data_IF_010571836997
#
_entry.id   IF_010571836997
#
_cell.length_a   1.000
_cell.length_b   1.000
_cell.length_c   1.000
_cell.angle_alpha   90.00
_cell.angle_beta   90.00
_cell.angle_gamma   90.00
#
_symmetry.space_group_name_H-M   'P 1'
#
loop_
_entity.id
_entity.type
_entity.pdbx_description
1 polymer ?
#
# COMPACT_ATOMS: atom_id res chain seq x y z
N UNK A 1 6.81 -5.03 6.04
CA UNK A 1 7.50 -4.67 4.60
C UNK A 1 6.50 -4.47 3.50
N UNK A 2 6.98 -3.68 2.52
CA UNK A 2 5.76 -3.08 1.76
C UNK A 2 6.44 -3.59 0.25
N UNK A 3 6.05 -4.48 -0.28
CA UNK A 3 6.44 -4.78 -1.65
C UNK A 3 6.07 -3.97 -2.75
N UNK A 4 6.38 -4.17 -4.04
CA UNK A 4 5.68 -3.44 -4.73
C UNK A 4 6.25 -4.66 -5.78
N UNK A 5 5.77 -4.16 -6.99
CA UNK A 5 6.13 -5.82 -8.34
C UNK A 5 7.70 -5.01 -8.56
N UNK A 6 8.20 -6.03 -8.99
CA UNK A 6 9.62 -5.81 -9.75
C UNK A 6 10.05 -5.34 -10.71
N UNK A 7 8.57 -5.15 -11.63
CA UNK A 7 8.68 -3.90 -12.61
C UNK A 7 7.66 -2.63 -12.52
N UNK A 8 7.36 -2.14 -11.17
CA UNK A 8 6.87 -0.87 -10.92
C UNK A 8 7.79 0.12 -10.94
N UNK A 9 7.26 1.33 -12.07
CA UNK A 9 8.07 2.78 -11.52
C UNK A 9 7.67 3.25 -10.04
N UNK A 10 7.20 2.52 -9.33
CA UNK A 10 6.57 2.79 -7.64
C UNK A 10 7.90 2.81 -6.72
N UNK A 11 8.66 4.00 -6.90
CA UNK A 11 9.85 4.29 -6.05
C UNK A 11 9.67 5.03 -4.56
N UNK A 12 8.35 5.69 -4.60
CA UNK A 12 8.31 6.30 -3.32
C UNK A 12 6.56 6.06 -3.11
N UNK A 13 5.91 6.47 -1.99
CA UNK A 13 4.84 6.36 -1.45
C UNK A 13 4.21 7.21 -2.19
N UNK A 14 4.66 8.59 -2.55
CA UNK A 14 3.60 9.50 -3.59
C UNK A 14 3.07 8.66 -4.47
N UNK A 15 3.63 7.89 -5.36
CA UNK A 15 3.80 7.12 -6.59
C UNK A 15 2.65 5.75 -6.16
N UNK A 16 2.14 5.76 -4.90
CA UNK A 16 0.99 4.94 -4.63
C UNK A 16 -0.43 5.60 -4.82
N UNK A 17 -0.29 7.19 -5.31
CA UNK A 17 -1.49 7.80 -5.24
C UNK A 17 -2.30 7.15 -6.63
N UNK A 18 -3.39 6.82 -6.55
CA UNK A 18 -3.94 6.39 -7.68
C UNK A 18 -4.07 4.90 -8.23
N UNK A 19 -2.95 4.21 -7.94
CA UNK A 19 -2.53 2.58 -7.70
C UNK A 19 -3.58 1.93 -6.36
N UNK A 20 -3.71 0.45 -6.89
CA UNK A 20 -4.11 -0.59 -5.92
C UNK A 20 -3.09 -0.77 -5.25
N UNK A 21 -3.33 -0.90 -3.47
CA UNK A 21 -2.72 -0.71 -2.17
C UNK A 21 -2.63 -1.91 -2.37
N UNK A 22 -2.38 -3.64 -2.20
CA UNK A 22 -2.54 -4.70 -0.90
C UNK A 22 -1.96 -4.66 -0.11
N UNK A 23 -2.47 -4.93 0.89
CA UNK A 23 -1.91 -4.96 2.38
C UNK A 23 -3.26 -5.73 3.61
N UNK A 24 -2.22 -6.61 4.09
CA UNK A 24 -3.29 -7.61 5.13
C UNK A 24 -3.93 -6.31 6.13
N UNK A 25 -5.32 -6.88 6.66
CA UNK A 25 -5.99 -5.72 7.71
C UNK A 25 -5.48 -6.64 9.21
N UNK A 26 -5.55 -5.69 9.99
CA UNK A 26 -4.72 -5.80 11.17
C UNK A 26 -3.21 -5.94 11.26
N UNK A 27 -3.06 -6.28 10.16
CA UNK A 27 -1.01 -6.57 10.24
C UNK A 27 -0.14 -5.48 10.49
N UNK A 28 1.05 -5.56 11.04
CA UNK A 28 1.81 -4.45 11.37
C UNK A 28 1.99 -3.93 9.80
N UNK A 29 1.70 -3.78 8.70
CA UNK A 29 1.79 -3.50 7.29
C UNK A 29 0.65 -2.47 7.26
N UNK A 30 -0.24 -2.66 7.88
CA UNK A 30 -1.75 -1.67 7.60
C UNK A 30 -1.23 -0.31 8.16
N UNK A 31 -0.53 -0.50 9.39
CA UNK A 31 0.23 0.96 10.86
C UNK A 31 1.33 1.40 9.88
N UNK A 32 1.84 0.59 8.95
CA UNK A 32 2.75 1.19 7.82
C UNK A 32 3.10 1.86 7.03
N UNK A 33 1.91 1.35 6.20
CA UNK A 33 0.72 1.88 5.02
C UNK A 33 0.27 3.49 5.29
N UNK A 34 -0.55 3.50 6.60
CA UNK A 34 -0.90 4.96 6.71
C UNK A 34 -0.03 5.95 7.26
N UNK A 35 1.41 5.44 7.90
CA UNK A 35 2.57 6.24 8.04
C UNK A 35 3.22 7.02 6.97
N UNK A 36 3.05 5.76 6.14
CA UNK A 36 3.64 6.09 4.48
C UNK A 36 2.91 6.82 3.76
N UNK A 37 1.41 6.34 3.74
CA UNK A 37 0.72 7.68 3.32
C UNK A 37 0.63 9.38 4.03
N UNK A 38 0.88 9.48 5.03
CA UNK A 38 0.95 10.37 5.75
C UNK A 38 2.33 11.13 5.56
N UNK A 39 3.37 10.35 5.10
CA UNK A 39 4.61 11.50 5.08
C UNK A 39 4.79 11.70 3.49
N UNK A 40 3.63 11.13 3.16
CA UNK A 40 3.67 11.30 1.37
C UNK A 40 2.96 12.41 1.38
N UNK A 41 1.85 12.86 2.35
CA UNK A 41 0.94 13.66 2.46
C UNK A 41 -0.21 13.72 1.83
N UNK A 42 -0.55 12.22 1.23
CA UNK A 42 -1.40 11.30 0.67
C UNK A 42 -2.73 10.70 1.55
N UNK A 43 -3.93 11.33 0.78
CA UNK A 43 -4.86 9.85 1.92
C UNK A 43 -5.09 9.19 1.76
N UNK A 44 -6.04 8.41 2.55
CA UNK A 44 -6.40 6.73 2.26
C UNK A 44 -7.07 6.92 1.20
N UNK A 45 -8.44 8.14 0.74
CA UNK A 45 -8.59 8.75 -0.43
C UNK A 45 -8.29 8.51 -1.89
N UNK A 46 -6.72 8.89 -1.50
CA UNK A 46 -5.80 9.06 -2.75
C UNK A 46 -5.39 7.44 -3.77
N UNK A 47 -5.78 6.10 -2.31
CA UNK A 47 -4.82 4.92 -2.96
C UNK A 47 -6.06 4.32 -3.10
N UNK A 48 -5.98 3.18 -3.50
CA UNK A 48 -7.48 1.87 -3.94
C UNK A 48 -6.46 0.99 -2.96
N UNK A 49 -7.25 0.56 -1.79
CA UNK A 49 -6.82 -0.19 -0.45
C UNK A 49 -7.42 -1.48 -0.63
N UNK A 50 -6.58 -2.66 -1.15
CA UNK A 50 -7.00 -4.13 -1.46
C UNK A 50 -6.86 -4.60 -0.24
N UNK A 51 -7.30 -5.54 0.58
CA UNK A 51 -7.55 -6.17 1.18
C UNK A 51 -6.61 -7.64 1.26
N UNK A 52 -5.91 -8.28 1.21
CA UNK A 52 -5.25 -9.72 1.44
C UNK A 52 -5.93 -10.05 1.74
N UNK A 53 -6.74 -10.75 1.18
CA UNK A 53 -7.30 -12.07 1.82
C UNK A 53 -6.30 -13.47 1.82
N UNK A 54 -6.19 -14.29 3.18
CA UNK A 54 -5.06 -14.93 2.99
C UNK A 54 -4.80 -15.83 1.61
N UNK A 55 -6.26 -16.18 0.75
CA UNK A 55 -6.13 -17.11 -0.63
C UNK A 55 -5.00 -16.02 -1.80
N UNK A 56 -4.78 -15.06 -1.43
CA UNK A 56 -4.15 -14.35 -2.63
C UNK A 56 -2.43 -14.35 -2.37
N UNK A 57 -2.39 -14.86 -0.84
CA UNK A 57 -0.51 -14.70 -0.78
C UNK A 57 0.09 -15.95 -0.90
N UNK A 58 -0.21 -16.89 -2.18
CA UNK A 58 -0.21 -18.34 -2.56
C UNK A 58 0.80 -18.50 -4.15
#
# INVERSE_FOLDING_TARGET
>A
MILVAENSPIKTVADLKGHKVAFQKGSSSHNLLLRALRQAGLKFTDIQPTYLTPADAR
#
